data_IF_517737795839
#
_entry.id   IF_517737795839
#
_cell.length_a   1.000
_cell.length_b   1.000
_cell.length_c   1.000
_cell.angle_alpha   90.00
_cell.angle_beta   90.00
_cell.angle_gamma   90.00
#
_symmetry.space_group_name_H-M   'P 1'
#
loop_
_entity.id
_entity.type
_entity.pdbx_description
1 polymer ?
#
# COMPACT_ATOMS: atom_id res chain seq x y z
N UNK A 1 -8.02 -59.93 -46.42
CA UNK A 1 -8.49 -58.66 -46.36
C UNK A 1 -8.94 -58.20 -44.87
N UNK A 2 -8.02 -57.63 -43.58
CA UNK A 2 -8.16 -57.59 -42.84
C UNK A 2 -7.00 -57.93 -41.86
N UNK A 3 -6.22 -56.88 -41.14
CA UNK A 3 -5.31 -57.43 -40.00
C UNK A 3 -4.15 -55.74 -40.70
N UNK A 4 -4.76 -54.32 -40.73
CA UNK A 4 -3.71 -53.23 -40.78
C UNK A 4 -4.02 -52.23 -39.99
N UNK A 5 -5.03 -52.05 -39.42
CA UNK A 5 -5.33 -50.41 -38.40
C UNK A 5 -5.68 -51.07 -37.03
N UNK A 6 -5.79 -52.05 -36.38
CA UNK A 6 -5.97 -52.35 -35.10
C UNK A 6 -4.43 -52.49 -34.21
N UNK A 7 -3.09 -53.03 -35.14
CA UNK A 7 -2.11 -53.43 -34.53
C UNK A 7 -1.64 -51.60 -34.43
N UNK A 8 -1.52 -50.83 -35.77
CA UNK A 8 -0.41 -49.69 -35.46
C UNK A 8 -1.18 -48.75 -34.42
N UNK A 9 -2.44 -48.77 -34.77
CA UNK A 9 -3.29 -47.96 -33.20
C UNK A 9 -2.85 -48.22 -32.13
N UNK A 10 -2.28 -49.23 -31.82
CA UNK A 10 -1.64 -49.59 -30.43
C UNK A 10 -0.63 -48.63 -30.37
N UNK A 11 0.34 -48.36 -30.97
CA UNK A 11 1.61 -47.80 -30.53
C UNK A 11 1.33 -46.33 -30.10
N UNK A 12 0.55 -45.85 -31.40
CA UNK A 12 -0.34 -44.21 -30.98
C UNK A 12 -0.71 -44.47 -29.76
N UNK A 13 -2.00 -45.53 -29.38
CA UNK A 13 -2.60 -45.68 -27.99
C UNK A 13 -1.40 -45.60 -26.68
N UNK A 14 -0.63 -46.40 -26.84
CA UNK A 14 0.65 -46.38 -25.77
C UNK A 14 1.16 -45.13 -25.57
N UNK A 15 1.49 -44.58 -26.94
CA UNK A 15 1.97 -43.30 -26.38
C UNK A 15 1.05 -41.76 -26.10
N UNK A 16 -0.42 -41.85 -26.17
CA UNK A 16 -1.13 -40.93 -25.39
C UNK A 16 -1.37 -41.51 -24.18
N UNK A 17 -1.66 -42.51 -24.05
CA UNK A 17 -1.35 -42.96 -22.35
C UNK A 17 -0.26 -42.97 -21.40
N UNK A 18 1.24 -42.68 -22.45
CA UNK A 18 2.03 -41.95 -21.40
C UNK A 18 2.38 -41.12 -20.57
N UNK A 19 1.46 -40.08 -20.81
CA UNK A 19 1.36 -38.73 -19.81
C UNK A 19 1.02 -39.11 -18.46
N UNK A 20 -0.38 -40.47 -18.55
CA UNK A 20 -1.30 -40.55 -17.69
C UNK A 20 -0.24 -42.46 -16.70
N UNK A 21 0.31 -42.16 -17.18
CA UNK A 21 0.95 -43.39 -16.71
C UNK A 21 2.12 -43.26 -15.05
N UNK A 22 1.72 -43.98 -13.92
CA UNK A 22 2.41 -43.73 -13.04
C UNK A 22 3.90 -43.83 -13.07
N UNK A 23 5.22 -43.10 -13.02
CA UNK A 23 6.20 -42.98 -13.15
C UNK A 23 6.98 -43.54 -11.54
N UNK A 24 7.65 -44.47 -11.37
CA UNK A 24 8.59 -44.54 -9.60
C UNK A 24 9.29 -43.30 -9.63
N UNK A 25 9.85 -42.80 -10.69
CA UNK A 25 10.97 -41.59 -10.57
C UNK A 25 10.23 -40.36 -10.25
N UNK A 26 8.68 -40.15 -10.22
CA UNK A 26 7.77 -39.12 -9.78
C UNK A 26 7.05 -39.63 -8.26
N UNK A 27 7.56 -40.83 -7.59
CA UNK A 27 6.77 -41.59 -6.82
C UNK A 27 5.35 -41.83 -6.73
N UNK A 28 4.96 -42.40 -8.35
CA UNK A 28 4.08 -43.30 -8.54
C UNK A 28 3.12 -41.97 -9.08
N UNK A 29 3.35 -41.20 -9.27
CA UNK A 29 2.37 -40.17 -9.86
C UNK A 29 2.85 -40.16 -11.32
N UNK A 30 1.49 -39.70 -12.27
CA UNK A 30 1.88 -39.51 -13.95
C UNK A 30 2.37 -38.31 -13.93
N UNK A 31 2.95 -37.87 -15.37
CA UNK A 31 3.88 -36.67 -15.58
C UNK A 31 2.69 -35.52 -14.88
N UNK A 32 1.24 -35.98 -15.88
CA UNK A 32 0.26 -34.79 -15.89
C UNK A 32 0.20 -34.47 -14.11
N UNK A 33 -0.10 -35.40 -13.16
CA UNK A 33 -0.21 -35.21 -12.02
C UNK A 33 1.16 -34.36 -11.68
N UNK A 34 2.29 -34.74 -11.83
CA UNK A 34 3.45 -34.14 -11.03
C UNK A 34 3.73 -32.40 -11.43
N UNK A 35 3.32 -32.39 -13.01
CA UNK A 35 2.95 -31.10 -13.68
C UNK A 35 1.88 -30.44 -12.87
N UNK A 36 1.06 -30.67 -12.99
CA UNK A 36 -0.08 -29.96 -11.91
C UNK A 36 0.12 -29.49 -10.76
N UNK A 37 0.47 -30.67 -9.67
CA UNK A 37 1.59 -30.42 -8.45
C UNK A 37 1.87 -29.22 -8.52
N UNK A 38 3.11 -29.19 -9.53
CA UNK A 38 4.00 -28.35 -9.52
C UNK A 38 3.42 -26.69 -9.72
N UNK A 39 2.31 -26.79 -10.72
CA UNK A 39 1.25 -25.55 -11.15
C UNK A 39 0.47 -24.56 -10.00
N UNK A 40 0.04 -25.63 -9.03
CA UNK A 40 -0.47 -25.28 -7.59
C UNK A 40 0.59 -24.86 -6.80
N UNK A 41 1.86 -25.71 -6.57
CA UNK A 41 2.68 -24.97 -5.68
C UNK A 41 2.96 -23.48 -6.15
N UNK A 42 3.21 -23.17 -7.79
CA UNK A 42 3.55 -22.32 -7.89
C UNK A 42 2.50 -21.21 -7.82
N UNK A 43 1.01 -21.49 -8.11
CA UNK A 43 0.37 -20.60 -7.99
C UNK A 43 -0.26 -20.32 -6.66
N UNK A 44 0.33 -21.37 -5.55
CA UNK A 44 -0.39 -21.06 -4.31
C UNK A 44 0.62 -20.26 -3.51
N UNK A 45 1.86 -20.41 -3.99
CA UNK A 45 3.04 -19.01 -3.49
C UNK A 45 3.15 -17.89 -4.28
N UNK A 46 2.74 -17.86 -5.35
CA UNK A 46 2.38 -16.89 -5.76
C UNK A 46 1.12 -15.89 -5.48
N UNK A 47 -0.16 -16.57 -4.92
CA UNK A 47 -0.96 -15.44 -4.51
C UNK A 47 -0.91 -15.31 -3.11
N UNK A 48 0.33 -16.43 -2.27
CA UNK A 48 0.54 -15.96 -0.66
C UNK A 48 1.35 -14.74 -0.78
N UNK A 49 2.19 -14.67 -1.93
CA UNK A 49 2.78 -13.41 -2.29
C UNK A 49 2.45 -11.97 -2.49
N UNK A 50 1.04 -11.99 -3.49
CA UNK A 50 0.14 -11.23 -3.49
C UNK A 50 -0.62 -10.83 -2.50
N UNK A 51 -1.16 -11.71 -1.45
CA UNK A 51 -1.65 -11.30 -0.57
C UNK A 51 -1.09 -10.77 0.79
N UNK A 52 0.49 -11.42 1.12
CA UNK A 52 1.44 -10.95 1.77
C UNK A 52 2.15 -9.26 1.49
N UNK A 53 1.87 -8.76 0.10
CA UNK A 53 2.45 -7.59 -0.43
C UNK A 53 1.45 -6.34 -0.28
N UNK A 54 -0.44 -6.98 -0.29
CA UNK A 54 -1.09 -5.81 -0.19
C UNK A 54 -1.27 -5.73 1.26
N UNK A 55 -1.18 -6.68 2.38
CA UNK A 55 -1.33 -6.75 3.88
C UNK A 55 -0.25 -6.34 4.42
N UNK A 56 0.82 -6.03 3.76
CA UNK A 56 2.30 -5.28 3.80
C UNK A 56 2.13 -3.63 3.50
N UNK A 57 1.25 -3.48 2.21
CA UNK A 57 1.00 -1.85 2.01
C UNK A 57 -0.48 -1.23 2.73
N UNK A 58 -1.54 -2.16 3.57
CA UNK A 58 -2.62 -2.00 4.24
C UNK A 58 -1.52 -1.21 5.23
N UNK A 59 -0.78 -2.40 6.49
CA UNK A 59 -0.37 -1.76 7.40
C UNK A 59 0.58 -0.58 7.24
N UNK A 60 1.16 -0.25 6.12
CA UNK A 60 2.22 0.84 6.24
C UNK A 60 1.37 1.73 5.44
N UNK A 61 0.46 1.93 5.10
CA UNK A 61 -0.42 3.15 5.01
C UNK A 61 -1.51 3.02 6.58
N UNK A 62 -1.75 2.30 6.72
CA UNK A 62 -2.02 2.92 8.17
C UNK A 62 -1.34 3.59 9.48
N UNK A 63 0.00 2.87 9.35
CA UNK A 63 1.04 2.75 10.43
C UNK A 63 1.17 4.90 9.59
N UNK A 64 1.27 5.15 8.19
CA UNK A 64 1.63 6.40 7.69
C UNK A 64 0.20 7.09 7.94
N UNK A 65 -0.83 7.09 8.39
CA UNK A 65 -1.82 7.67 8.46
C UNK A 65 -1.93 8.02 10.45
N UNK A 66 -1.21 7.02 11.02
CA UNK A 66 -1.40 6.94 12.41
C UNK A 66 -0.17 8.29 12.24
N UNK A 67 1.29 8.32 12.18
CA UNK A 67 2.11 9.19 12.31
C UNK A 67 2.01 10.39 11.72
N UNK A 68 1.02 10.50 10.55
CA UNK A 68 0.50 11.91 10.02
C UNK A 68 -0.99 12.20 11.10
N UNK A 69 -2.09 11.73 12.08
CA UNK A 69 -2.45 11.83 13.10
C UNK A 69 -1.97 12.41 14.10
N UNK A 70 -1.07 11.69 14.42
CA UNK A 70 0.13 12.27 15.77
C UNK A 70 0.97 13.39 15.19
N UNK A 71 1.88 13.69 14.09
CA UNK A 71 2.68 14.39 13.38
C UNK A 71 1.96 15.82 12.69
N UNK A 72 0.67 15.48 12.23
CA UNK A 72 -0.52 16.27 11.37
C UNK A 72 -0.81 17.64 12.41
N UNK A 73 0.57 18.73 11.82
CA UNK A 73 0.12 20.06 11.74
C UNK A 73 -0.74 20.25 10.90
N UNK A 74 -2.07 20.63 11.82
CA UNK A 74 -3.18 20.55 11.02
C UNK A 74 -2.78 22.40 10.65
N UNK A 75 -2.74 22.62 9.28
CA UNK A 75 -2.28 24.18 8.71
C UNK A 75 -3.25 24.83 8.97
N UNK A 76 -4.70 24.54 8.83
CA UNK A 76 -5.95 25.78 9.49
C UNK A 76 -5.52 25.72 11.03
N UNK A 77 -5.59 25.18 12.00
CA UNK A 77 -5.48 24.98 13.47
C UNK A 77 -4.26 25.86 13.32
N UNK A 78 -2.87 26.08 12.41
CA UNK A 78 -1.88 27.15 12.54
C UNK A 78 -1.96 28.39 11.88
N UNK A 79 -2.55 27.90 11.33
CA UNK A 79 -3.19 29.33 10.42
C UNK A 79 -3.85 30.20 11.05
N UNK A 80 -5.29 29.65 12.11
CA UNK A 80 -5.65 30.54 13.17
C UNK A 80 -5.07 30.50 14.33
N UNK A 81 -3.73 29.99 14.41
CA UNK A 81 -3.32 30.69 15.57
C UNK A 81 -2.36 32.07 15.16
N UNK A 82 -1.73 32.19 14.14
CA UNK A 82 -1.06 32.82 13.48
C UNK A 82 -2.11 33.80 12.92
N UNK A 83 -3.64 34.11 12.65
CA UNK A 83 -4.17 35.01 12.31
C UNK A 83 -4.69 36.21 13.85
N UNK A 84 -4.68 34.33 14.76
CA UNK A 84 -4.43 34.96 16.36
C UNK A 84 -3.60 36.24 17.15
N UNK A 85 -1.97 35.59 16.47
CA UNK A 85 -0.86 36.66 16.95
C UNK A 85 -1.03 37.54 15.88
N UNK A 86 -1.36 37.56 15.18
CA UNK A 86 -1.21 39.00 14.17
C UNK A 86 -2.35 39.66 14.48
N UNK A 87 -3.40 39.53 14.95
CA UNK A 87 -4.50 40.25 15.90
C UNK A 87 -3.89 40.85 16.99
N UNK A 88 -3.11 39.81 17.61
CA UNK A 88 -3.25 40.53 18.97
C UNK A 88 -1.94 41.56 18.81
N UNK A 89 -1.04 41.15 17.61
CA UNK A 89 0.45 42.30 17.71
C UNK A 89 -0.07 43.38 17.12
N UNK A 90 -1.23 43.15 15.96
CA UNK A 90 -2.43 44.56 15.94
C UNK A 90 -3.14 45.34 17.20
N UNK A 91 -3.12 45.09 17.80
CA UNK A 91 -4.20 45.40 19.01
C UNK A 91 -3.00 46.23 20.13
N UNK A 92 -1.51 45.56 19.97
CA UNK A 92 -0.62 46.09 20.87
C UNK A 92 -0.06 47.44 20.45
N UNK A 93 0.05 47.27 19.07
CA UNK A 93 0.74 48.19 18.00
C UNK A 93 -0.79 49.61 18.54
N UNK A 94 -1.45 49.63 18.45
CA UNK A 94 -2.88 50.50 18.46
C UNK A 94 -2.61 51.35 20.16
N UNK A 95 -2.25 50.14 20.92
CA UNK A 95 -2.29 50.55 22.59
C UNK A 95 -1.20 51.47 22.18
N UNK A 96 0.23 51.01 21.94
CA UNK A 96 1.50 51.92 21.88
C UNK A 96 1.10 53.07 21.11
N UNK A 97 0.36 53.49 20.31
CA UNK A 97 0.38 54.11 19.41
C UNK A 97 -0.47 55.07 20.54
N UNK A 98 -1.93 54.47 20.85
CA UNK A 98 -3.21 55.65 21.75
C UNK A 98 -1.46 56.20 23.04
N UNK A 99 -1.30 55.25 23.81
CA UNK A 99 0.28 55.74 24.63
C UNK A 99 0.99 56.93 24.17
N UNK A 100 1.44 56.82 22.96
CA UNK A 100 2.46 57.86 22.39
C UNK A 100 1.85 59.10 21.96
N UNK A 101 0.48 59.21 22.02
CA UNK A 101 -0.56 60.34 21.51
C UNK A 101 -0.88 60.91 23.11
N UNK A 102 -1.45 59.88 24.21
CA UNK A 102 -1.43 60.53 25.27
C UNK A 102 0.06 61.87 25.83
N UNK A 103 1.20 60.57 25.83
CA UNK A 103 2.18 61.32 26.34
C UNK A 103 2.32 62.78 25.36
N UNK A 104 2.46 62.78 23.91
CA UNK A 104 2.81 63.68 23.19
C UNK A 104 1.67 65.32 23.92
N UNK A 105 0.23 64.23 24.04
CA UNK A 105 -0.52 65.81 24.67
C UNK A 105 -0.13 65.96 26.38
N UNK A 106 0.31 64.96 27.03
CA UNK A 106 0.73 65.90 28.29
C UNK A 106 2.01 66.40 28.17
N UNK A 107 2.99 66.18 27.48
CA UNK A 107 4.35 67.08 27.07
C UNK A 107 3.66 68.73 26.70
N UNK A 108 3.05 68.59 25.71
CA UNK A 108 2.14 69.63 25.01
C UNK A 108 1.84 70.91 26.15
N UNK A 109 1.10 69.83 27.06
CA UNK A 109 0.50 70.75 28.70
C UNK A 109 1.75 71.43 29.49
N UNK A 110 2.60 71.09 29.38
CA UNK A 110 3.76 71.14 30.53
C UNK A 110 4.51 72.19 30.12
N UNK A 111 5.04 72.13 28.30
CA UNK A 111 5.91 72.79 27.88
C UNK A 111 4.92 73.91 27.18
#
# INVERSE_FOLDING_TARGET
GQNGDSSDNQAALAIAQLGDKAATSLNGQSINQAYEGMVNVVATQAQSAANNATSTADVQTTLQNQRENLSGVDLNEETVNLMKAQRAFQGSARVITTINTMMDELMHLIV
#
